data_IF_465227816055
#
_entry.id   IF_465227816055
#
_cell.length_a   1.000
_cell.length_b   1.000
_cell.length_c   1.000
_cell.angle_alpha   90.00
_cell.angle_beta   90.00
_cell.angle_gamma   90.00
#
_symmetry.space_group_name_H-M   'P 1'
#
loop_
_entity.id
_entity.type
_entity.pdbx_description
1 polymer ?
#
# COMPACT_ATOMS: atom_id res chain seq x y z
N UNK A 1 14.17 -34.79 38.99
CA UNK A 1 14.14 -35.29 38.03
C UNK A 1 15.05 -35.43 36.64
N UNK A 2 14.69 -35.94 35.84
CA UNK A 2 15.62 -37.08 34.60
C UNK A 2 15.90 -35.59 33.96
N UNK A 3 17.03 -35.88 33.11
CA UNK A 3 17.18 -35.01 32.26
C UNK A 3 16.49 -34.82 31.03
N UNK A 4 15.79 -36.29 30.72
CA UNK A 4 14.82 -35.77 29.42
C UNK A 4 13.52 -35.23 29.54
N UNK A 5 12.92 -35.31 31.30
CA UNK A 5 11.41 -34.79 31.48
C UNK A 5 11.91 -33.04 31.63
N UNK A 6 13.39 -32.43 31.63
CA UNK A 6 13.56 -31.25 31.33
C UNK A 6 13.59 -30.52 30.08
N UNK A 7 14.06 -31.60 29.05
CA UNK A 7 14.42 -31.66 27.99
C UNK A 7 12.77 -30.59 27.42
N UNK A 8 11.78 -31.84 27.75
CA UNK A 8 10.21 -32.13 27.45
C UNK A 8 9.66 -31.10 27.74
N UNK A 9 9.72 -30.81 29.20
CA UNK A 9 9.22 -29.40 29.95
C UNK A 9 9.55 -27.93 29.06
N UNK A 10 10.75 -28.11 28.73
CA UNK A 10 11.54 -26.71 28.20
C UNK A 10 10.89 -26.45 26.79
N UNK A 11 10.96 -27.61 25.90
CA UNK A 11 10.08 -27.61 24.43
C UNK A 11 8.94 -27.22 24.81
N UNK A 12 7.85 -27.78 25.62
CA UNK A 12 6.51 -27.49 25.75
C UNK A 12 6.30 -25.79 26.30
N UNK A 13 7.41 -25.31 27.28
CA UNK A 13 7.02 -24.22 27.23
C UNK A 13 7.53 -22.88 25.80
N UNK A 14 8.77 -23.36 25.09
CA UNK A 14 9.27 -22.66 24.33
C UNK A 14 7.91 -22.34 23.53
N UNK A 15 7.35 -23.46 23.19
CA UNK A 15 5.59 -23.80 22.31
C UNK A 15 4.69 -22.38 22.72
N UNK A 16 4.29 -23.05 24.14
CA UNK A 16 3.44 -22.12 24.88
C UNK A 16 4.13 -20.77 24.66
N UNK A 17 5.25 -20.45 24.60
CA UNK A 17 5.62 -18.80 24.48
C UNK A 17 5.71 -18.27 23.43
N UNK A 18 6.11 -19.51 22.23
CA UNK A 18 5.55 -18.82 21.10
C UNK A 18 4.48 -18.69 20.10
N UNK A 19 3.69 -18.85 20.85
CA UNK A 19 2.08 -18.89 20.59
C UNK A 19 1.89 -17.42 21.10
N UNK A 20 1.67 -16.61 22.08
CA UNK A 20 1.33 -15.14 22.18
C UNK A 20 2.40 -14.26 21.80
N UNK A 21 3.71 -14.90 21.65
CA UNK A 21 4.43 -13.74 20.73
C UNK A 21 4.40 -13.61 19.40
N UNK A 22 3.67 -14.72 18.78
CA UNK A 22 3.76 -14.25 17.66
C UNK A 22 2.20 -13.96 17.18
N UNK A 23 0.95 -13.83 18.33
CA UNK A 23 -0.03 -13.38 18.53
C UNK A 23 0.39 -11.85 18.66
N UNK A 24 0.69 -11.45 19.37
CA UNK A 24 1.17 -9.92 19.21
C UNK A 24 1.88 -9.63 18.12
N UNK A 25 2.76 -10.02 17.25
CA UNK A 25 3.74 -10.11 16.61
C UNK A 25 2.10 -9.08 15.40
N UNK A 26 1.55 -10.50 15.30
CA UNK A 26 0.48 -10.69 13.91
C UNK A 26 -0.61 -9.43 13.77
N UNK A 27 -0.89 -9.54 15.76
CA UNK A 27 -2.00 -8.25 15.51
C UNK A 27 -1.42 -6.83 16.23
N UNK A 28 -0.18 -6.42 16.28
CA UNK A 28 0.12 -5.35 16.57
C UNK A 28 -0.21 -4.64 14.94
N UNK A 29 -1.10 -4.18 14.76
CA UNK A 29 -1.24 -2.93 14.09
C UNK A 29 -0.98 -1.36 14.54
N UNK A 30 -0.56 -0.58 13.44
CA UNK A 30 -0.50 0.90 13.40
C UNK A 30 -1.51 1.52 13.17
N UNK A 31 -2.38 1.96 13.62
CA UNK A 31 -3.69 2.77 12.99
C UNK A 31 -2.92 4.04 11.88
N UNK A 32 -3.38 4.42 10.56
CA UNK A 32 -3.33 5.31 9.79
C UNK A 32 -1.88 5.87 10.22
N UNK A 33 -1.17 4.77 9.49
CA UNK A 33 0.59 4.86 9.64
C UNK A 33 1.22 6.11 8.75
N UNK A 34 -0.19 6.05 7.84
CA UNK A 34 0.55 7.21 6.32
C UNK A 34 -0.16 8.37 5.89
N UNK A 35 0.14 9.43 6.02
CA UNK A 35 0.16 10.62 5.20
C UNK A 35 0.34 10.69 3.45
N UNK A 36 -0.85 10.95 2.95
CA UNK A 36 -0.72 11.13 1.23
C UNK A 36 -0.50 12.80 1.21
N UNK A 37 0.21 13.20 0.20
CA UNK A 37 -0.04 14.62 -0.30
C UNK A 37 -0.06 14.44 -1.63
N UNK A 38 -1.00 15.10 -2.03
CA UNK A 38 -0.81 15.02 -3.70
C UNK A 38 0.30 16.42 -4.32
N UNK A 39 1.08 16.27 -5.25
CA UNK A 39 1.88 16.82 -5.54
C UNK A 39 1.69 17.59 -6.88
N UNK A 40 1.21 17.35 -7.92
CA UNK A 40 0.95 17.23 -8.90
C UNK A 40 0.72 16.32 -10.08
N UNK A 41 0.81 16.36 -11.23
CA UNK A 41 0.38 15.43 -12.79
C UNK A 41 1.69 15.94 -13.59
N UNK A 42 1.85 15.62 -14.10
CA UNK A 42 2.68 15.40 -15.73
C UNK A 42 2.29 15.66 -16.46
N UNK A 43 2.81 15.33 -17.96
CA UNK A 43 2.25 15.64 -19.34
C UNK A 43 1.69 14.44 -19.86
N UNK A 44 0.43 14.60 -20.74
CA UNK A 44 0.08 13.18 -20.84
C UNK A 44 0.65 12.16 -21.73
N UNK A 45 1.14 10.69 -21.78
CA UNK A 45 1.65 9.93 -22.02
C UNK A 45 0.98 8.59 -22.75
N UNK A 46 0.76 8.45 -23.94
CA UNK A 46 0.16 7.32 -24.56
C UNK A 46 0.80 5.79 -23.51
N UNK A 47 0.23 5.04 -23.07
CA UNK A 47 0.45 3.54 -22.65
C UNK A 47 -0.16 2.49 -22.67
N UNK A 48 0.02 1.29 -22.72
CA UNK A 48 -0.51 0.36 -22.79
C UNK A 48 -1.54 0.11 -22.10
N UNK A 49 -3.21 -0.24 -22.25
CA UNK A 49 -3.75 -0.25 -21.55
C UNK A 49 -3.66 -1.07 -20.35
N UNK A 50 -3.68 -1.05 -19.10
CA UNK A 50 -3.09 -1.68 -17.57
C UNK A 50 -4.99 -2.36 -17.96
N UNK A 51 -4.70 -4.09 -17.47
CA UNK A 51 -6.30 -4.84 -17.12
C UNK A 51 -6.60 -4.36 -16.24
N UNK A 52 -6.17 -3.98 -15.23
CA UNK A 52 -6.77 -3.36 -14.14
C UNK A 52 -7.72 -1.82 -14.27
N UNK A 53 -7.56 -1.30 -15.46
CA UNK A 53 -8.08 -0.26 -15.50
C UNK A 53 -9.19 0.12 -16.85
N UNK A 54 -10.01 -1.01 -17.29
CA UNK A 54 -11.20 -1.51 -17.89
C UNK A 54 -11.97 -1.49 -16.99
N UNK A 55 -12.29 -1.93 -15.87
CA UNK A 55 -13.06 -2.58 -14.86
C UNK A 55 -14.23 -1.86 -15.30
N UNK A 56 -14.86 -0.58 -15.93
CA UNK A 56 -15.79 0.54 -15.77
C UNK A 56 -16.58 -0.17 -16.61
N UNK A 57 -17.50 -1.11 -15.84
CA UNK A 57 -19.33 -0.87 -16.66
C UNK A 57 -19.23 -2.03 -17.97
N UNK A 58 -19.59 -3.17 -17.20
CA UNK A 58 -20.52 -3.96 -18.16
C UNK A 58 -19.72 -5.21 -18.95
N UNK A 59 -18.49 -4.86 -19.35
CA UNK A 59 -17.67 -6.08 -20.31
C UNK A 59 -17.47 -7.09 -19.74
N UNK A 60 -18.31 -8.78 -19.65
CA UNK A 60 -17.98 -9.98 -19.48
C UNK A 60 -16.74 -10.05 -19.09
N UNK A 61 -16.12 -10.52 -17.91
CA UNK A 61 -15.57 -10.68 -17.44
C UNK A 61 -14.65 -12.28 -18.43
N UNK A 62 -14.55 -12.46 -19.32
CA UNK A 62 -14.00 -13.77 -19.80
C UNK A 62 -12.48 -13.86 -19.69
N UNK A 63 -11.93 -14.18 -18.38
CA UNK A 63 -10.75 -13.96 -17.68
C UNK A 63 -10.46 -15.57 -18.29
N UNK A 64 -10.35 -16.58 -18.79
CA UNK A 64 -9.85 -17.33 -19.26
C UNK A 64 -8.12 -17.87 -19.92
N UNK A 65 -7.72 -16.71 -20.14
CA UNK A 65 -6.33 -16.86 -20.67
C UNK A 65 -5.13 -16.39 -19.89
N UNK A 66 -4.77 -17.51 -19.27
CA UNK A 66 -3.88 -17.01 -17.97
C UNK A 66 -2.37 -16.82 -18.83
N UNK A 67 -2.40 -17.20 -19.92
CA UNK A 67 -0.77 -16.61 -21.01
C UNK A 67 -1.27 -15.21 -21.92
N UNK A 68 -0.71 -14.63 -21.16
CA UNK A 68 -1.39 -12.98 -22.28
C UNK A 68 0.49 -13.08 -23.21
N UNK A 69 -0.07 -13.18 -24.67
CA UNK A 69 0.20 -13.37 -25.53
C UNK A 69 0.25 -12.49 -26.17
N UNK A 70 0.90 -11.63 -26.30
CA UNK A 70 1.36 -10.69 -27.95
C UNK A 70 0.07 -10.02 -28.35
N UNK A 71 -1.21 -9.39 -28.05
CA UNK A 71 -1.90 -8.96 -28.53
C UNK A 71 -1.63 -7.38 -28.24
N UNK A 72 -1.35 -6.53 -29.07
CA UNK A 72 -1.13 -4.84 -29.18
C UNK A 72 -2.30 -4.32 -28.28
N UNK A 73 -2.23 -4.31 -27.00
CA UNK A 73 -2.56 -3.84 -26.56
C UNK A 73 -3.44 -2.06 -26.71
N UNK A 74 -4.32 -1.73 -26.80
CA UNK A 74 -5.15 -0.96 -26.95
C UNK A 74 -4.01 0.75 -26.20
N UNK A 75 -3.26 1.13 -27.10
CA UNK A 75 -2.68 2.45 -26.10
C UNK A 75 -3.69 3.42 -25.30
N UNK A 76 -3.75 3.95 -24.37
CA UNK A 76 -4.75 5.18 -24.00
C UNK A 76 -3.57 5.81 -23.11
N UNK A 77 -3.98 6.99 -23.52
CA UNK A 77 -3.80 8.94 -23.11
C UNK A 77 -3.50 8.49 -21.57
N UNK A 78 -2.71 8.53 -20.69
CA UNK A 78 -2.51 8.67 -19.33
C UNK A 78 -1.93 9.47 -18.96
N UNK A 79 -2.17 9.85 -17.56
CA UNK A 79 -0.92 11.38 -16.66
C UNK A 79 -0.70 10.74 -15.76
N UNK A 80 0.29 10.79 -15.43
CA UNK A 80 1.43 10.43 -14.19
C UNK A 80 0.94 11.50 -13.26
N UNK A 81 0.51 10.90 -12.01
CA UNK A 81 0.35 11.57 -11.07
C UNK A 81 1.28 11.42 -10.01
N UNK A 82 1.75 12.25 -9.22
CA UNK A 82 2.51 12.57 -8.43
C UNK A 82 2.34 12.34 -7.32
N UNK A 83 2.65 11.57 -6.22
CA UNK A 83 1.86 11.55 -4.42
C UNK A 83 3.39 11.36 -3.63
N UNK A 84 3.07 12.08 -2.93
CA UNK A 84 4.21 11.97 -1.56
C UNK A 84 3.58 11.50 -0.49
N UNK A 85 4.61 10.58 -0.08
CA UNK A 85 3.48 9.40 0.78
C UNK A 85 4.85 9.38 2.29
N UNK A 86 4.18 9.52 3.32
CA UNK A 86 4.66 10.10 4.51
C UNK A 86 4.67 9.00 5.69
N UNK A 87 5.42 8.25 5.88
CA UNK A 87 5.20 7.19 7.37
C UNK A 87 5.33 8.26 8.42
N UNK A 88 4.09 8.32 9.22
CA UNK A 88 3.84 9.27 10.92
C UNK A 88 4.31 8.05 11.65
N UNK A 89 4.89 6.98 11.42
CA UNK A 89 5.34 6.42 12.71
C UNK A 89 6.96 6.22 13.19
N UNK A 90 6.67 5.63 14.29
CA UNK A 90 8.19 5.26 15.11
C UNK A 90 9.11 4.28 14.55
N UNK A 91 8.13 3.30 13.60
CA UNK A 91 8.75 2.51 12.94
C UNK A 91 8.75 2.50 11.01
N UNK A 92 9.50 1.50 10.94
CA UNK A 92 9.45 1.07 9.42
C UNK A 92 8.02 0.59 8.88
N UNK A 93 7.15 0.82 8.40
CA UNK A 93 6.08 0.20 7.60
C UNK A 93 5.86 0.23 6.17
N UNK A 94 5.49 -0.98 5.32
CA UNK A 94 5.51 -1.72 4.13
C UNK A 94 3.96 -1.24 3.59
N UNK A 95 3.97 -0.06 2.27
CA UNK A 95 2.86 -0.29 1.63
C UNK A 95 2.51 -1.22 1.13
N UNK A 96 1.77 -2.23 1.15
CA UNK A 96 1.32 -3.43 0.14
C UNK A 96 0.34 -2.69 -1.36
N UNK A 97 -0.84 -2.25 -0.84
CA UNK A 97 -1.36 -1.83 -2.25
C UNK A 97 -2.20 -0.25 -1.64
N UNK A 98 -2.40 0.27 -3.03
CA UNK A 98 -3.65 1.85 -2.09
C UNK A 98 -4.31 2.03 -3.47
N UNK A 99 -5.75 2.56 -3.60
CA UNK A 99 -6.36 2.77 -3.78
C UNK A 99 -6.81 4.48 -3.93
N UNK A 100 -6.61 5.66 -4.96
CA UNK A 100 -6.89 6.70 -4.69
C UNK A 100 -8.55 7.14 -5.50
N UNK A 101 -9.71 7.21 -4.86
CA UNK A 101 -10.94 7.66 -4.70
C UNK A 101 -11.44 8.90 -4.47
N UNK A 102 -12.37 9.62 -5.43
CA UNK A 102 -13.49 10.90 -5.39
C UNK A 102 -13.86 10.25 -3.89
N UNK A 103 -14.00 11.19 -2.98
CA UNK A 103 -15.16 10.90 -1.48
C UNK A 103 -16.35 10.96 -1.97
N UNK A 104 -17.02 11.61 -2.87
CA UNK A 104 -17.90 11.42 -3.63
C UNK A 104 -18.39 9.72 -4.08
N UNK A 105 -17.25 9.17 -4.33
CA UNK A 105 -17.49 7.97 -5.82
C UNK A 105 -16.87 6.92 -5.11
N UNK A 106 -16.71 6.94 -3.42
CA UNK A 106 -16.14 5.89 -2.79
C UNK A 106 -16.51 3.95 -3.71
N UNK A 107 -17.98 3.95 -3.92
CA UNK A 107 -18.10 2.70 -4.33
C UNK A 107 -18.17 2.34 -5.53
N UNK A 108 -17.20 3.87 -6.80
CA UNK A 108 -17.14 3.79 -8.05
C UNK A 108 -15.76 2.79 -8.22
N UNK A 109 -15.60 2.64 -9.14
CA UNK A 109 -13.95 2.35 -9.40
C UNK A 109 -12.95 3.59 -9.08
N UNK A 110 -11.63 3.09 -8.50
CA UNK A 110 -10.41 3.79 -7.98
C UNK A 110 -9.86 4.52 -9.31
N UNK A 111 -10.06 5.69 -8.95
CA UNK A 111 -9.63 7.11 -10.28
C UNK A 111 -8.03 6.66 -10.26
N UNK A 112 -7.23 5.78 -9.43
CA UNK A 112 -6.15 5.38 -9.35
C UNK A 112 -5.34 4.44 -8.67
N UNK A 113 -4.60 3.70 -9.01
CA UNK A 113 -3.81 2.97 -8.01
C UNK A 113 -2.19 3.31 -7.63
N UNK A 114 -2.13 3.00 -6.44
CA UNK A 114 -1.00 3.51 -5.71
C UNK A 114 0.18 1.92 -5.52
N UNK A 115 1.06 1.65 -5.76
CA UNK A 115 2.34 0.78 -5.83
C UNK A 115 3.69 0.87 -5.59
N UNK A 116 4.00 0.52 -4.40
CA UNK A 116 5.25 0.85 -3.93
C UNK A 116 5.86 -0.76 -3.81
N UNK A 117 7.12 -0.91 -4.20
CA UNK A 117 7.64 -2.25 -4.74
C UNK A 117 9.38 -2.07 -3.95
N UNK A 118 9.95 -1.29 -2.95
CA UNK A 118 11.27 -1.18 -3.18
C UNK A 118 11.41 -1.31 -1.49
N UNK A 119 10.28 -2.16 -1.14
CA UNK A 119 10.76 -2.15 0.55
C UNK A 119 10.25 -1.22 1.46
N UNK A 120 10.09 -0.89 2.95
CA UNK A 120 9.31 -0.75 3.94
C UNK A 120 9.97 0.88 3.99
N UNK A 121 8.70 1.45 4.30
CA UNK A 121 8.96 3.21 4.01
C UNK A 121 9.79 3.44 5.92
N UNK A 122 10.86 3.96 5.60
CA UNK A 122 11.66 4.06 7.15
C UNK A 122 10.45 5.05 8.12
N UNK A 123 11.21 5.07 9.33
CA UNK A 123 10.56 5.80 10.33
C UNK A 123 10.42 7.12 9.80
N UNK A 124 9.40 7.76 10.08
CA UNK A 124 9.44 9.48 9.58
C UNK A 124 9.48 10.09 8.29
N UNK A 125 9.58 8.86 7.07
CA UNK A 125 10.40 8.79 6.05
C UNK A 125 9.41 9.65 4.95
N UNK A 126 9.62 9.82 4.42
CA UNK A 126 8.78 10.50 2.89
C UNK A 126 9.35 9.90 1.55
N UNK A 127 8.53 9.20 0.53
CA UNK A 127 8.80 8.52 -0.40
C UNK A 127 7.63 9.35 -1.39
N UNK A 128 8.34 9.36 -2.61
CA UNK A 128 7.50 9.70 -3.79
C UNK A 128 6.66 8.86 -4.75
N UNK A 129 5.68 8.67 -5.32
CA UNK A 129 4.63 7.60 -5.61
C UNK A 129 4.48 7.83 -7.00
N UNK A 130 4.67 7.70 -8.10
CA UNK A 130 4.24 7.62 -9.16
C UNK A 130 2.88 6.59 -9.79
N UNK A 131 1.69 7.16 -10.25
CA UNK A 131 0.43 6.70 -10.41
C UNK A 131 0.02 7.12 -11.45
N UNK A 132 -0.98 6.15 -12.62
CA UNK A 132 -0.87 6.83 -14.06
C UNK A 132 -2.24 6.57 -13.79
N UNK A 133 -3.06 8.11 -14.10
CA UNK A 133 -4.91 8.26 -14.75
C UNK A 133 -4.94 8.45 -15.86
N UNK A 134 -5.98 8.22 -16.57
CA UNK A 134 -6.72 8.53 -17.35
C UNK A 134 -7.23 9.63 -17.85
N UNK A 135 -6.96 9.80 -18.82
CA UNK A 135 -7.00 11.84 -19.08
C UNK A 135 -8.35 12.10 -18.88
N UNK A 136 -9.20 11.04 -19.23
CA UNK A 136 -11.26 11.48 -18.50
C UNK A 136 -11.55 11.64 -17.07
N UNK A 137 -9.97 11.04 -16.59
CA UNK A 137 -10.22 10.66 -14.57
C UNK A 137 -10.18 12.27 -13.93
N UNK A 138 -8.88 13.03 -14.94
CA UNK A 138 -8.25 13.41 -14.46
C UNK A 138 -8.94 15.20 -13.96
N UNK A 139 -10.26 15.71 -14.54
CA UNK A 139 -10.80 16.58 -14.16
C UNK A 139 -11.25 16.05 -12.78
N UNK A 140 -11.67 15.22 -12.17
CA UNK A 140 -12.23 14.53 -10.96
C UNK A 140 -10.89 14.70 -9.98
N UNK A 141 -10.01 14.49 -10.23
CA UNK A 141 -8.58 15.02 -9.31
C UNK A 141 -8.72 16.20 -9.17
N UNK A 142 -8.69 17.30 -10.01
CA UNK A 142 -8.90 18.43 -9.27
C UNK A 142 -10.36 18.99 -8.81
N UNK A 143 -11.47 18.64 -9.80
CA UNK A 143 -12.35 19.38 -8.50
C UNK A 143 -12.86 18.47 -7.06
N UNK A 144 -12.01 17.15 -6.81
CA UNK A 144 -13.02 16.74 -5.70
C UNK A 144 -11.65 16.06 -4.67
N UNK A 145 -12.38 16.46 -3.42
CA UNK A 145 -11.72 15.74 -1.74
C UNK A 145 -11.47 15.11 -2.51
N UNK A 146 -10.07 14.05 -2.46
CA UNK A 146 -9.99 12.63 -2.39
C UNK A 146 -9.43 11.64 -1.15
N UNK A 147 -9.63 10.62 -1.30
CA UNK A 147 -9.09 9.77 -0.42
C UNK A 147 -8.72 8.59 -0.97
N UNK A 148 -7.71 8.49 0.37
CA UNK A 148 -6.88 6.94 -0.48
C UNK A 148 -6.95 6.15 0.82
N UNK A 149 -7.23 5.10 0.16
CA UNK A 149 -7.69 3.76 1.18
C UNK A 149 -6.29 2.93 0.28
N UNK A 150 -6.25 2.44 2.12
CA UNK A 150 -4.35 1.25 1.35
C UNK A 150 -4.62 0.68 2.45
N UNK A 151 -3.76 -0.68 2.09
CA UNK A 151 -2.84 -1.70 2.43
C UNK A 151 -1.61 -1.39 3.11
N UNK A 152 -1.14 -1.77 4.39
CA UNK A 152 -0.30 -1.47 5.13
C UNK A 152 -0.03 -2.43 6.00
N UNK A 153 1.42 -3.19 6.32
CA UNK A 153 2.18 -3.77 7.01
C UNK A 153 3.34 -3.78 7.83
N UNK A 154 3.21 -3.70 9.01
CA UNK A 154 4.64 -3.33 10.10
C UNK A 154 5.91 -4.38 9.07
N UNK A 155 7.25 -3.79 9.42
CA UNK A 155 7.70 -4.38 9.03
C UNK A 155 7.93 -6.14 9.97
N UNK A 156 7.48 -6.08 11.11
CA UNK A 156 7.22 -7.04 11.90
C UNK A 156 6.15 -8.67 11.06
N UNK A 157 5.47 -8.10 10.67
CA UNK A 157 4.38 -8.71 9.83
C UNK A 157 4.81 -8.74 8.41
N UNK A 158 5.62 -7.70 7.52
CA UNK A 158 6.36 -8.18 6.09
C UNK A 158 7.10 -9.22 6.33
N UNK A 159 8.00 -9.17 7.65
CA UNK A 159 8.93 -10.30 7.56
C UNK A 159 8.04 -11.64 7.90
N UNK A 160 7.37 -11.81 8.49
CA UNK A 160 6.45 -12.81 8.55
C UNK A 160 5.27 -13.63 7.12
N UNK A 161 5.19 -12.37 6.37
CA UNK A 161 4.55 -12.77 5.10
C UNK A 161 6.10 -13.51 4.52
N UNK A 162 6.80 -12.70 4.02
CA UNK A 162 7.98 -12.97 3.70
C UNK A 162 8.50 -14.54 4.08
N UNK A 163 8.41 -14.90 5.25
CA UNK A 163 8.66 -16.36 5.97
C UNK A 163 7.51 -17.23 5.21
N UNK A 164 6.29 -17.25 5.28
CA UNK A 164 4.90 -17.58 5.08
C UNK A 164 5.29 -18.01 3.74
N UNK A 165 5.70 -16.92 2.83
CA UNK A 165 5.77 -17.43 0.89
C UNK A 165 7.00 -18.15 1.00
N UNK A 166 8.12 -18.12 1.76
CA UNK A 166 9.26 -19.15 1.67
C UNK A 166 8.92 -20.27 1.97
N UNK A 167 8.28 -20.78 3.12
CA UNK A 167 7.11 -21.98 3.78
C UNK A 167 6.38 -22.29 2.53
N UNK A 168 5.73 -21.67 2.09
CA UNK A 168 4.79 -22.03 0.75
C UNK A 168 5.98 -23.31 -0.61
N UNK A 169 6.55 -21.96 -0.96
CA UNK A 169 7.49 -22.25 -2.16
C UNK A 169 8.57 -23.62 -1.78
N UNK A 170 9.01 -23.66 -0.36
CA UNK A 170 9.88 -24.87 0.30
C UNK A 170 9.05 -26.37 0.25
N UNK A 171 8.15 -26.29 1.17
CA UNK A 171 7.15 -27.35 1.55
C UNK A 171 6.77 -27.80 0.27
N UNK A 172 6.77 -29.13 0.70
CA UNK A 172 5.93 -29.92 -0.44
C UNK A 172 4.47 -29.91 -0.10
N UNK A 173 3.87 -29.34 -1.78
CA UNK A 173 2.51 -29.26 -1.90
C UNK A 173 1.12 -30.20 -0.76
N UNK A 174 1.54 -31.44 0.04
CA UNK A 174 0.82 -31.42 0.82
C UNK A 174 0.43 -31.02 2.17
N UNK A 175 1.78 -30.51 2.34
CA UNK A 175 1.92 -29.43 3.72
C UNK A 175 1.35 -28.16 3.79
N UNK A 176 0.75 -27.72 2.41
CA UNK A 176 0.03 -26.58 2.28
C UNK A 176 -0.36 -26.35 3.34
N UNK A 177 -1.03 -26.11 4.46
CA UNK A 177 -2.25 -25.44 5.54
C UNK A 177 -2.64 -24.30 5.31
N UNK A 178 -3.79 -24.21 4.59
CA UNK A 178 -4.30 -22.69 4.39
C UNK A 178 -4.19 -22.00 5.38
N UNK A 179 -2.96 -21.45 6.07
CA UNK A 179 -2.86 -20.62 7.17
C UNK A 179 -3.08 -18.94 6.17
N UNK A 180 -4.51 -18.55 5.87
CA UNK A 180 -4.82 -16.86 5.72
C UNK A 180 -3.71 -16.06 7.06
N UNK A 181 -2.28 -16.25 6.40
CA UNK A 181 -1.64 -15.24 7.61
C UNK A 181 -1.81 -13.95 7.27
N UNK A 182 -2.61 -13.88 6.00
CA UNK A 182 -3.08 -12.17 5.97
C UNK A 182 -4.59 -12.36 6.82
N UNK A 183 -4.76 -11.76 7.87
CA UNK A 183 -5.72 -11.75 8.73
C UNK A 183 -6.45 -10.72 7.67
N UNK A 184 -8.01 -11.22 7.38
CA UNK A 184 -8.97 -10.33 6.60
C UNK A 184 -8.98 -8.79 7.31
N UNK A 185 -8.79 -8.63 8.43
CA UNK A 185 -8.28 -7.32 9.12
C UNK A 185 -7.36 -6.46 8.43
N UNK A 186 -7.05 -6.84 7.17
CA UNK A 186 -6.36 -5.93 6.53
C UNK A 186 -6.85 -4.18 6.66
N UNK A 187 -5.97 -3.33 8.09
CA UNK A 187 -6.97 -2.22 7.97
C UNK A 187 -6.83 -1.32 6.75
N UNK A 188 -8.08 -1.13 6.11
CA UNK A 188 -8.02 -0.32 4.83
C UNK A 188 -8.20 0.97 5.40
N UNK A 189 -7.04 1.38 5.73
CA UNK A 189 -7.12 2.86 6.53
C UNK A 189 -7.37 3.79 4.92
N UNK A 190 -8.06 4.70 5.38
CA UNK A 190 -8.63 5.77 4.44
C UNK A 190 -8.30 7.12 5.08
N UNK A 191 -7.33 7.27 4.39
CA UNK A 191 -6.40 9.04 4.82
C UNK A 191 -6.96 10.15 3.47
N UNK A 192 -7.28 11.22 4.15
CA UNK A 192 -7.50 11.95 2.93
C UNK A 192 -5.86 12.33 2.16
N UNK A 193 -6.26 12.78 0.56
CA UNK A 193 -5.00 13.45 0.14
C UNK A 193 -5.35 14.64 0.29
N UNK A 194 -4.04 15.18 0.65
CA UNK A 194 -3.56 16.45 0.87
C UNK A 194 -3.48 17.11 -0.28
N UNK A 195 -3.94 18.03 -0.81
CA UNK A 195 -3.66 18.71 -2.18
C UNK A 195 -2.62 20.19 -1.66
N UNK A 196 -1.34 19.89 -1.78
CA UNK A 196 -0.48 20.86 -1.85
C UNK A 196 -0.60 22.43 -2.40
N UNK A 197 -0.75 23.33 -1.18
CA UNK A 197 -0.88 24.47 -1.62
C UNK A 197 -0.30 25.10 -3.28
N UNK A 198 -1.10 25.82 -3.99
CA UNK A 198 -0.84 26.05 -5.40
C UNK A 198 0.11 26.76 -5.57
N UNK A 199 0.72 27.89 -4.63
CA UNK A 199 1.96 28.71 -4.39
C UNK A 199 2.26 28.28 -3.03
N UNK A 200 3.59 27.46 -2.87
CA UNK A 200 4.30 27.79 -1.53
C UNK A 200 3.97 29.46 -1.14
N UNK A 201 3.84 29.30 -0.02
CA UNK A 201 3.33 30.34 0.93
C UNK A 201 4.16 31.93 0.65
N UNK A 202 3.99 32.48 -0.01
CA UNK A 202 5.10 33.74 -0.77
C UNK A 202 5.99 33.92 0.37
N UNK A 203 7.01 33.81 0.51
CA UNK A 203 7.84 33.63 1.49
C UNK A 203 7.73 35.00 2.24
N UNK A 204 7.25 34.94 3.81
CA UNK A 204 6.75 35.98 4.57
C UNK A 204 8.37 37.05 4.49
N UNK A 205 8.23 38.37 3.85
CA UNK A 205 9.23 39.32 3.90
C UNK A 205 10.06 38.91 5.26
N UNK A 206 11.44 38.57 5.31
CA UNK A 206 11.87 38.51 6.32
C UNK A 206 11.68 39.75 7.62
N UNK A 207 11.07 39.56 8.71
CA UNK A 207 11.09 39.97 9.65
C UNK A 207 12.47 40.99 9.71
N UNK A 208 12.47 42.50 9.05
CA UNK A 208 13.95 43.20 9.11
C UNK A 208 14.19 43.13 10.46
N UNK A 209 15.38 42.43 10.88
CA UNK A 209 15.44 42.65 11.85
C UNK A 209 16.24 43.86 12.34
N UNK A 210 15.91 44.88 12.91
CA UNK A 210 16.78 46.36 13.44
C UNK A 210 17.51 46.06 14.22
N UNK A 211 18.28 45.86 13.99
CA UNK A 211 19.82 45.88 15.27
C UNK A 211 19.77 47.20 16.09
N UNK A 212 19.81 47.26 17.56
CA UNK A 212 19.92 48.42 18.34
C UNK A 212 21.18 49.19 18.19
#
# INVERSE_FOLDING_TARGET
MSRRAKLILASLFLVLLGIPVAYIALTWHVADPFRFRYVGHGEVEMRPAHPFMTGGAGTEMQTTDPFFTGGKGKEIPMVPIYIELQNTTSVPISLIDGDVRGKLDRAGPPCARIEWRRGPIPRHGTVRLVSYVPVANLQRLESESLDVSYLSVSGTQSTAYDLDRWLREKLFLPFHIDINLIPSSVDASVTPLLKAPAHPPEASPAASTQQP
#
